data_IF_523904512710
#
_entry.id   IF_523904512710
#
_cell.length_a   1.000
_cell.length_b   1.000
_cell.length_c   1.000
_cell.angle_alpha   90.00
_cell.angle_beta   90.00
_cell.angle_gamma   90.00
#
_symmetry.space_group_name_H-M   'P 1'
#
loop_
_entity.id
_entity.type
_entity.pdbx_description
1 polymer ?
#
# COMPACT_ATOMS: atom_id res chain seq x y z
N UNK A 1 -7.31 -11.21 -22.46
CA UNK A 1 -7.59 -10.83 -21.12
C UNK A 1 -7.05 -9.70 -20.68
N UNK A 2 -8.47 -8.63 -20.81
CA UNK A 2 -8.19 -7.41 -20.63
C UNK A 2 -7.95 -7.23 -19.10
N UNK A 3 -6.63 -6.69 -18.68
CA UNK A 3 -6.08 -6.53 -17.17
C UNK A 3 -7.34 -5.46 -16.86
N UNK A 4 -7.81 -5.98 -16.28
CA UNK A 4 -8.71 -5.07 -15.52
C UNK A 4 -7.82 -3.92 -14.80
N UNK A 5 -7.98 -2.83 -15.07
CA UNK A 5 -7.16 -1.52 -14.70
C UNK A 5 -6.92 -1.91 -13.25
N UNK A 6 -5.83 -2.35 -12.71
CA UNK A 6 -5.33 -2.36 -11.31
C UNK A 6 -5.84 -1.19 -10.64
N UNK A 7 -6.81 -0.97 -9.44
CA UNK A 7 -7.14 0.33 -8.41
C UNK A 7 -5.46 1.29 -8.56
N UNK A 8 -5.45 2.30 -9.03
CA UNK A 8 -4.05 3.57 -9.12
C UNK A 8 -3.97 3.36 -7.46
N UNK A 9 -2.78 2.99 -7.06
CA UNK A 9 -2.31 3.22 -5.81
C UNK A 9 -2.31 4.96 -5.65
N UNK A 10 -2.67 5.62 -5.16
CA UNK A 10 -2.45 7.04 -5.11
C UNK A 10 -1.40 7.34 -3.95
N UNK A 11 -0.78 8.63 -3.84
CA UNK A 11 0.12 9.13 -2.54
C UNK A 11 -0.21 8.65 -1.41
N UNK A 12 -1.58 9.08 -1.02
CA UNK A 12 -2.21 9.02 0.00
C UNK A 12 -2.05 7.09 0.62
N UNK A 13 -2.93 6.38 -0.77
CA UNK A 13 -2.49 5.14 -0.29
C UNK A 13 -1.21 4.38 0.04
N UNK A 14 -0.27 4.72 -0.77
CA UNK A 14 0.98 4.64 -0.41
C UNK A 14 1.54 4.83 1.53
N UNK A 15 1.53 6.28 0.88
CA UNK A 15 1.65 6.40 2.80
C UNK A 15 1.02 5.43 3.76
N UNK A 16 0.23 5.06 3.48
CA UNK A 16 -1.18 4.27 4.33
C UNK A 16 -0.72 3.03 4.25
N UNK A 17 0.07 2.11 3.12
CA UNK A 17 0.79 1.13 3.47
C UNK A 17 1.90 1.10 3.85
N UNK A 18 2.90 1.93 3.63
CA UNK A 18 3.76 1.62 4.35
C UNK A 18 3.90 1.82 5.99
N UNK A 19 2.85 3.17 6.42
CA UNK A 19 2.60 3.24 7.85
C UNK A 19 1.98 1.26 8.05
N UNK A 20 0.69 1.14 7.65
CA UNK A 20 0.55 -0.79 8.09
C UNK A 20 1.55 -1.70 8.23
N UNK A 21 2.49 -1.50 6.93
CA UNK A 21 3.49 -2.57 7.19
C UNK A 21 4.73 -2.20 7.64
N UNK A 22 5.34 -0.86 7.63
CA UNK A 22 6.15 -0.52 8.38
C UNK A 22 6.49 0.05 9.68
N UNK A 23 5.09 0.43 9.86
CA UNK A 23 4.87 1.06 11.63
C UNK A 23 4.11 0.03 12.39
N UNK A 24 3.24 -0.58 11.58
CA UNK A 24 2.22 -1.39 12.60
C UNK A 24 3.02 -2.93 12.25
N UNK A 25 3.63 -3.19 11.33
CA UNK A 25 4.31 -4.67 11.19
C UNK A 25 3.36 -5.49 10.75
N UNK A 26 2.24 -5.00 10.36
CA UNK A 26 1.32 -6.39 9.12
C UNK A 26 2.10 -6.77 7.94
N UNK A 27 1.45 -8.01 8.08
CA UNK A 27 1.95 -8.61 6.45
C UNK A 27 1.41 -7.84 5.66
N UNK A 28 2.15 -7.73 4.18
CA UNK A 28 1.10 -7.36 3.07
C UNK A 28 0.39 -7.48 2.92
N UNK A 29 -0.30 -9.14 3.10
CA UNK A 29 -1.58 -9.48 2.33
C UNK A 29 -2.70 -8.73 3.32
N UNK A 30 -2.55 -9.51 4.46
CA UNK A 30 -3.53 -8.07 5.68
C UNK A 30 -3.53 -7.08 5.02
N UNK A 31 -2.20 -5.94 5.33
CA UNK A 31 -2.68 -4.89 4.25
C UNK A 31 -3.42 -4.82 3.31
N UNK A 32 -2.92 -5.35 2.36
CA UNK A 32 -4.04 -5.66 0.91
C UNK A 32 -5.62 -5.79 1.43
N UNK A 33 -6.04 -6.44 2.21
CA UNK A 33 -6.98 -7.16 2.66
C UNK A 33 -7.69 -5.73 3.34
N UNK A 34 -7.01 -5.44 4.38
CA UNK A 34 -7.38 -3.59 5.01
C UNK A 34 -7.92 -2.58 4.20
N UNK A 35 -6.90 -2.51 2.81
CA UNK A 35 -7.06 -1.40 1.89
C UNK A 35 -7.79 -1.97 0.90
N UNK A 36 -8.28 -3.09 0.53
CA UNK A 36 -9.55 -3.17 -0.13
C UNK A 36 -8.61 -3.93 -1.89
N UNK A 37 -7.10 -3.91 -1.83
CA UNK A 37 -6.08 -4.00 -2.89
C UNK A 37 -5.37 -4.97 -3.19
N UNK A 38 -4.82 -5.13 -4.50
CA UNK A 38 -4.34 -6.18 -4.84
C UNK A 38 -2.66 -6.55 -3.98
N UNK A 39 -2.23 -7.15 -3.28
CA UNK A 39 -1.14 -7.47 -2.86
C UNK A 39 -0.17 -7.05 -3.22
N UNK A 40 0.13 -7.32 -4.82
CA UNK A 40 1.29 -6.90 -5.96
C UNK A 40 1.54 -4.83 -5.74
N UNK A 41 0.37 -4.46 -5.23
CA UNK A 41 0.27 -2.73 -5.43
C UNK A 41 1.08 -3.00 -3.84
N UNK A 42 1.01 -2.83 -3.35
CA UNK A 42 1.42 -3.23 -1.41
C UNK A 42 3.41 -3.39 -1.80
N UNK A 43 3.46 -4.84 -2.56
CA UNK A 43 4.80 -5.13 -2.91
C UNK A 43 5.72 -4.25 -3.75
N UNK A 44 5.08 -3.75 -4.75
CA UNK A 44 5.59 -2.47 -5.51
C UNK A 44 5.98 -1.02 -4.74
N UNK A 45 4.73 -0.24 -3.76
CA UNK A 45 4.91 0.39 -2.96
C UNK A 45 6.55 0.29 -1.82
N UNK A 46 6.17 -0.93 -1.00
CA UNK A 46 7.16 -1.18 -0.26
C UNK A 46 8.76 -1.45 -0.84
N UNK A 47 8.34 -2.10 -1.93
CA UNK A 47 9.65 -1.54 -2.71
C UNK A 47 10.41 -0.35 -3.42
N UNK A 48 9.88 0.25 -3.06
CA UNK A 48 9.63 1.59 -3.64
C UNK A 48 9.82 2.06 -5.38
N UNK A 49 9.04 0.59 -6.21
CA UNK A 49 8.88 0.71 -7.21
C UNK A 49 7.90 1.75 -7.36
N UNK A 50 7.05 2.39 -7.10
CA UNK A 50 5.78 3.38 -6.65
C UNK A 50 5.97 3.80 -5.35
N UNK A 51 5.65 5.50 -5.70
CA UNK A 51 5.76 6.53 -4.40
C UNK A 51 7.22 6.16 -3.61
N UNK A 52 8.11 6.09 -4.00
CA UNK A 52 9.24 5.45 -3.35
C UNK A 52 9.63 6.84 -2.20
N UNK A 53 9.86 8.61 -2.76
CA UNK A 53 9.60 9.27 -1.92
C UNK A 53 8.59 9.94 -0.69
N UNK A 54 7.63 9.10 -0.68
CA UNK A 54 6.23 9.54 -0.02
C UNK A 54 6.56 8.92 1.56
N UNK A 55 6.71 9.20 2.27
CA UNK A 55 6.42 8.75 3.54
C UNK A 55 5.52 8.29 4.57
N UNK A 56 5.27 7.12 5.08
CA UNK A 56 4.37 6.86 5.97
C UNK A 56 3.72 7.79 6.84
N UNK A 57 2.29 7.91 6.57
CA UNK A 57 1.21 8.66 7.17
C UNK A 57 1.71 8.52 8.83
N UNK A 58 1.28 9.26 9.48
CA UNK A 58 1.65 9.54 11.37
C UNK A 58 0.78 8.55 11.85
N UNK A 59 -0.31 8.28 11.76
CA UNK A 59 -1.75 7.76 12.04
C UNK A 59 -2.55 6.98 11.53
N UNK A 60 -3.46 6.07 11.17
CA UNK A 60 -4.41 5.53 10.78
C UNK A 60 -5.77 5.31 11.33
N UNK A 61 -6.91 6.11 11.29
CA UNK A 61 -8.13 5.75 11.69
C UNK A 61 -8.85 4.54 11.38
N UNK A 62 -9.70 3.61 11.64
CA UNK A 62 -10.38 2.61 11.22
C UNK A 62 -11.57 2.79 11.01
#
# INVERSE_FOLDING_TARGET
>A
MKRKNSNHVTAEMAAKIKYLVGVIGLFQHQAAAILGINQGRVSEVMSGKRHGGIPPQLSFDF
#
